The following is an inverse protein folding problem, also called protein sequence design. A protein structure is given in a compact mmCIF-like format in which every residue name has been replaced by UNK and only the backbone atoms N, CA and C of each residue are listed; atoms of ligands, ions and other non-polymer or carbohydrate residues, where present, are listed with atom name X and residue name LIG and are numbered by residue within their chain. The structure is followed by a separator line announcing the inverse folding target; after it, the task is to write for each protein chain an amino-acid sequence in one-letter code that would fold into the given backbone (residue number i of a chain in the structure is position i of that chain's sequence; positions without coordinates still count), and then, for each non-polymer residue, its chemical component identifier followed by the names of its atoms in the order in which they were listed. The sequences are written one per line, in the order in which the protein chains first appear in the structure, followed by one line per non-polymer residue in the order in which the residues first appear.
data_IF_008569403469
#
_entry.id   IF_008569403469
#
_cell.length_a   1.000
_cell.length_b   1.000
_cell.length_c   1.000
_cell.angle_alpha   90.00
_cell.angle_beta   90.00
_cell.angle_gamma   90.00
#
_symmetry.space_group_name_H-M   'P 1'
#
loop_
_entity.id
_entity.type
_entity.pdbx_description
1 polymer ?
#
# COMPACT_ATOMS: atom_id res chain seq x y z
N UNK A 1 -15.68 -6.11 4.39
CA UNK A 1 -15.11 -3.99 4.60
C UNK A 1 -15.90 -3.73 2.98
N UNK A 2 -16.08 -2.39 2.94
CA UNK A 2 -16.63 -1.83 2.04
C UNK A 2 -15.32 -1.48 1.16
N UNK A 3 -15.69 -1.60 -0.25
CA UNK A 3 -14.79 -1.07 -1.21
C UNK A 3 -14.01 0.00 -0.60
N UNK A 4 -14.57 0.96 -0.24
CA UNK A 4 -14.01 2.29 0.45
C UNK A 4 -12.68 2.04 1.86
N UNK A 5 -13.22 1.13 2.08
CA UNK A 5 -12.40 0.77 3.80
C UNK A 5 -10.88 0.04 2.83
N UNK A 6 -11.41 -0.70 2.16
CA UNK A 6 -10.22 -1.51 1.52
C UNK A 6 -9.15 -0.82 0.67
N UNK A 7 -9.65 0.61 0.16
CA UNK A 7 -8.92 1.21 -0.59
C UNK A 7 -8.26 2.57 0.62
N UNK A 8 -9.16 2.54 1.32
CA UNK A 8 -8.19 3.79 2.88
C UNK A 8 -6.95 2.71 3.25
N UNK A 9 -7.44 1.71 3.76
CA UNK A 9 -6.25 0.89 4.12
C UNK A 9 -5.01 0.93 3.30
N UNK A 10 -5.28 1.05 1.72
CA UNK A 10 -4.16 0.76 1.44
C UNK A 10 -2.98 1.93 1.11
N UNK A 11 -4.50 3.71 1.04
CA UNK A 11 -3.64 4.60 1.17
C UNK A 11 -2.80 4.57 2.41
N UNK A 12 -3.31 4.41 3.75
CA UNK A 12 -2.54 4.27 4.63
C UNK A 12 -1.46 3.41 4.90
N UNK A 13 -1.40 2.01 3.98
CA UNK A 13 -0.32 1.04 3.91
C UNK A 13 0.61 1.87 3.21
N UNK A 14 0.45 2.77 1.88
CA UNK A 14 1.38 3.53 1.26
C UNK A 14 2.23 4.79 1.55
N UNK A 15 1.41 5.05 2.99
CA UNK A 15 1.43 6.26 3.87
C UNK A 15 2.45 5.56 4.69
N UNK A 16 2.10 4.85 5.56
CA UNK A 16 2.98 4.14 6.57
C UNK A 16 4.55 3.85 5.48
N UNK A 17 4.72 2.68 4.87
CA UNK A 17 5.66 2.44 4.05
C UNK A 17 6.60 3.98 3.44
N UNK A 18 5.78 4.71 3.03
CA UNK A 18 6.48 5.84 2.78
C UNK A 18 7.29 6.54 3.89
N UNK A 19 6.69 7.10 5.05
CA UNK A 19 7.07 7.43 6.54
C UNK A 19 8.78 6.44 6.74
N UNK A 20 8.74 5.49 6.58
CA UNK A 20 9.31 4.67 7.07
C UNK A 20 10.96 5.21 6.73
N UNK A 21 10.88 5.27 5.34
CA UNK A 21 11.86 5.41 4.79
C UNK A 21 13.86 6.31 5.73
N UNK A 22 14.31 5.87 5.34
CA UNK A 22 15.40 6.16 6.08
C UNK A 22 15.75 7.59 4.72
N UNK A 23 16.30 8.76 5.81
CA UNK A 23 16.33 10.41 5.55
C UNK A 23 17.69 10.52 4.81
N UNK A 24 17.92 10.90 3.53
CA UNK A 24 19.17 11.08 3.11
C UNK A 24 19.21 12.94 2.69
N UNK A 25 20.03 13.03 2.93
CA UNK A 25 20.46 14.59 2.07
C UNK A 25 20.06 15.04 0.36
N UNK A 26 20.12 14.34 0.05
CA UNK A 26 19.13 13.85 -1.48
C UNK A 26 18.28 14.33 -1.57
N UNK A 27 17.37 13.54 -0.64
CA UNK A 27 15.97 13.88 -0.82
C UNK A 27 15.30 14.71 -0.36
N UNK A 28 15.62 16.16 0.75
CA UNK A 28 15.83 16.87 0.56
C UNK A 28 15.96 17.88 -0.32
N UNK A 29 16.63 17.59 -1.47
CA UNK A 29 17.54 18.10 -2.61
C UNK A 29 16.22 17.78 -3.58
N UNK A 30 15.62 16.80 -3.81
CA UNK A 30 14.62 16.02 -4.57
C UNK A 30 13.10 17.06 -4.43
N UNK A 31 13.01 17.21 -3.04
CA UNK A 31 11.63 17.98 -2.66
C UNK A 31 11.69 19.44 -3.03
N UNK A 32 13.14 20.07 -2.61
CA UNK A 32 13.59 21.25 -2.80
C UNK A 32 13.28 21.67 -4.66
N UNK A 33 13.91 20.76 -5.27
CA UNK A 33 13.74 21.02 -6.94
C UNK A 33 12.21 21.07 -7.41
N UNK A 34 11.78 19.99 -6.67
CA UNK A 34 10.08 19.83 -7.34
C UNK A 34 9.38 21.29 -6.86
N UNK A 35 9.64 21.69 -5.35
CA UNK A 35 9.20 23.14 -4.80
C UNK A 35 9.35 24.43 -5.91
N UNK A 36 10.83 24.41 -6.31
CA UNK A 36 11.21 25.17 -7.19
C UNK A 36 10.51 25.44 -8.44
N UNK A 37 9.96 24.46 -9.11
CA UNK A 37 9.57 23.92 -10.33
C UNK A 37 8.40 24.75 -9.97
N UNK A 38 7.31 24.38 -8.91
CA UNK A 38 6.00 24.48 -9.26
C UNK A 38 5.71 25.93 -8.58
N UNK A 39 7.12 26.54 -8.08
CA UNK A 39 6.66 28.35 -7.82
C UNK A 39 8.10 28.75 -8.24
N UNK A 40 7.94 28.39 -9.64
CA UNK A 40 9.08 29.01 -10.58
C UNK A 40 8.40 30.35 -10.84
N UNK A 41 7.44 30.92 -10.73
CA UNK A 41 6.66 32.06 -11.37
C UNK A 41 6.62 33.02 -9.87
N UNK A 42 6.67 32.29 -8.59
CA UNK A 42 6.16 32.97 -7.38
C UNK A 42 7.52 33.36 -6.79
N UNK A 43 7.93 34.54 -7.17
CA UNK A 43 9.09 35.48 -6.01
C UNK A 43 9.26 35.04 -5.13
N UNK A 44 7.89 35.72 -4.28
CA UNK A 44 8.13 35.15 -2.79
C UNK A 44 8.23 33.59 -2.32
N UNK A 45 7.74 32.98 -2.96
CA UNK A 45 7.77 31.40 -2.79
C UNK A 45 9.28 30.95 -3.02
N UNK A 46 9.71 31.47 -3.96
CA UNK A 46 11.19 30.95 -4.18
C UNK A 46 11.96 31.51 -3.13
N UNK A 47 11.77 32.78 -2.84
CA UNK A 47 12.45 33.25 -1.28
C UNK A 47 12.55 32.50 0.01
N UNK A 48 10.97 32.16 0.14
CA UNK A 48 10.93 31.00 1.56
C UNK A 48 11.43 29.93 1.28
N UNK A 49 11.61 29.38 0.30
CA UNK A 49 12.24 27.75 -0.67
C UNK A 49 14.05 27.84 -0.25
N UNK A 50 14.34 28.82 -0.14
CA UNK A 50 15.49 29.40 -0.11
C UNK A 50 15.97 29.48 1.27
N UNK A 51 15.03 30.19 1.93
CA UNK A 51 15.16 30.08 3.42
C UNK A 51 15.13 28.87 4.30
N UNK A 52 14.17 28.17 3.53
CA UNK A 52 14.23 26.41 4.25
C UNK A 52 14.91 25.88 3.77
N UNK A 53 15.37 26.04 2.48
CA UNK A 53 16.93 25.01 2.40
C UNK A 53 18.12 25.30 3.39
N UNK A 54 17.87 26.96 3.99
CA UNK A 54 19.41 27.00 4.69
C UNK A 54 19.24 26.89 5.97
N UNK A 55 17.43 26.67 6.59
CA UNK A 55 17.50 26.98 8.12
C UNK A 55 16.19 25.39 8.59
N UNK A 56 16.33 24.85 7.96
CA UNK A 56 14.98 23.89 8.13
C UNK A 56 16.04 22.94 8.91
N UNK A 57 15.74 21.66 9.62
CA UNK A 57 16.11 21.38 10.79
C UNK A 57 15.19 20.17 11.01
N UNK A 58 15.16 19.00 11.17
CA UNK A 58 14.36 17.96 11.37
C UNK A 58 13.52 18.10 12.82
N UNK A 59 13.64 19.16 13.27
CA UNK A 59 13.32 19.45 14.72
C UNK A 59 12.12 20.91 14.52
N UNK A 60 12.59 21.41 13.48
CA UNK A 60 11.67 22.07 12.91
C UNK A 60 10.17 22.09 12.00
N UNK A 61 10.01 20.64 11.89
CA UNK A 61 8.98 20.46 10.50
C UNK A 61 7.53 20.84 10.84
N UNK A 62 6.85 20.97 12.18
CA UNK A 62 6.06 21.39 12.76
C UNK A 62 5.51 22.83 12.49
N UNK A 63 7.00 23.70 12.90
CA UNK A 63 6.92 25.19 12.67
C UNK A 63 6.74 25.31 11.58
N UNK A 64 7.70 24.67 10.44
CA UNK A 64 7.26 24.78 9.13
C UNK A 64 5.85 24.68 8.01
N UNK A 65 5.37 23.40 8.96
CA UNK A 65 3.87 22.91 8.58
C UNK A 65 3.12 24.16 8.78
N UNK A 66 3.07 24.85 10.01
CA UNK A 66 2.24 25.19 10.14
C UNK A 66 2.50 27.21 9.88
N UNK A 67 3.45 27.04 9.64
CA UNK A 67 3.75 28.72 8.78
C UNK A 67 3.79 28.84 7.40
N UNK A 68 2.46 29.85 7.02
CA UNK A 68 2.17 30.39 5.87
C UNK A 68 3.39 29.69 4.79
N UNK A 69 3.30 28.99 3.58
CA UNK A 69 4.71 28.68 3.19
C UNK A 69 3.69 27.67 1.88
N UNK A 70 4.71 27.05 1.35
CA UNK A 70 4.87 26.12 0.32
C UNK A 70 4.52 24.61 0.63
N UNK A 71 5.21 24.53 2.27
CA UNK A 71 4.92 22.80 2.59
C UNK A 71 3.67 22.25 2.89
N UNK A 72 2.70 23.28 3.76
CA UNK A 72 1.06 23.04 4.26
C UNK A 72 0.53 22.83 3.10
N UNK A 73 0.70 23.49 1.55
CA UNK A 73 0.01 23.52 0.80
C UNK A 73 0.13 22.12 -0.18
N UNK A 74 1.60 21.97 -0.55
CA UNK A 74 1.68 20.99 -1.31
C UNK A 74 1.88 19.66 -0.62
N UNK A 75 2.06 19.90 0.70
CA UNK A 75 1.68 18.35 1.32
C UNK A 75 0.23 17.97 1.52
N UNK A 76 -0.69 18.85 1.98
CA UNK A 76 -1.97 18.69 1.76
C UNK A 76 -2.57 18.45 0.59
N UNK A 77 -2.15 19.14 -0.91
CA UNK A 77 -2.23 18.64 -2.07
C UNK A 77 -2.24 17.02 -2.46
N UNK A 78 -1.45 16.76 -1.96
CA UNK A 78 -0.65 15.74 -2.18
C UNK A 78 -1.36 14.78 -1.61
N UNK A 79 -1.51 14.52 -0.28
CA UNK A 79 -2.60 14.10 0.52
C UNK A 79 -3.66 13.90 0.65
N UNK A 80 -4.04 15.17 -0.44
CA UNK A 80 -5.79 15.07 -0.49
C UNK A 80 -5.90 14.30 -1.90
N UNK A 81 -4.89 14.51 -2.93
CA UNK A 81 -5.29 13.76 -4.20
C UNK A 81 -5.06 12.44 -3.89
N UNK A 82 -4.12 11.72 -3.27
CA UNK A 82 -3.23 10.85 -2.86
C UNK A 82 -2.37 10.24 -4.09
N UNK A 83 -1.61 11.71 -4.10
CA UNK A 83 -0.75 11.24 -5.43
C UNK A 83 0.80 10.45 -4.68
N UNK A 84 0.52 9.09 -4.65
CA UNK A 84 2.17 8.64 -4.33
C UNK A 84 3.51 9.48 -4.64
N UNK A 85 3.34 10.17 -6.42
CA UNK A 85 4.39 10.08 -6.04
C UNK A 85 5.01 11.70 -5.60
N UNK A 86 4.03 12.39 -5.27
CA UNK A 86 4.44 13.71 -4.15
C UNK A 86 4.68 13.27 -2.91
N UNK A 87 3.71 12.53 -2.96
CA UNK A 87 3.75 12.09 -0.79
C UNK A 87 5.44 11.64 -1.08
N UNK A 88 5.88 10.52 -2.25
CA UNK A 88 7.28 10.32 -2.24
C UNK A 88 8.31 11.48 -2.26
N UNK A 89 8.15 12.65 -2.84
CA UNK A 89 8.76 13.66 -3.25
C UNK A 89 8.58 14.07 -1.62
N UNK A 90 7.59 14.21 -0.86
CA UNK A 90 7.82 15.00 0.46
C UNK A 90 7.97 13.90 1.91
N UNK A 91 8.30 12.82 1.28
CA UNK A 91 8.47 11.86 2.22
C UNK A 91 9.32 12.16 3.41
N UNK A 92 10.64 12.86 3.03
CA UNK A 92 11.62 13.24 4.30
C UNK A 92 10.90 14.94 5.27
N UNK A 93 10.21 15.39 4.58
CA UNK A 93 9.34 16.26 5.64
C UNK A 93 8.27 15.54 6.49
N UNK A 94 7.61 14.82 5.50
CA UNK A 94 6.39 13.85 6.35
C UNK A 94 6.82 13.07 7.15
N UNK A 95 8.23 12.51 7.44
CA UNK A 95 8.94 11.56 8.56
C UNK A 95 9.23 12.46 9.34
N UNK A 96 10.04 13.92 9.26
CA UNK A 96 10.19 14.30 10.70
C UNK A 96 9.04 15.01 11.08
N UNK A 97 8.14 15.39 10.39
CA UNK A 97 6.45 15.81 10.81
C UNK A 97 6.20 15.12 11.63
N UNK A 98 5.82 13.98 11.03
CA UNK A 98 5.34 12.55 12.05
C UNK A 98 6.27 12.15 13.40
N UNK A 99 7.28 12.05 13.13
CA UNK A 99 8.04 12.02 14.50
C UNK A 99 8.10 12.70 15.55
N UNK A 100 8.18 14.28 14.88
CA UNK A 100 7.77 15.40 16.17
C UNK A 100 6.52 14.98 16.35
N UNK A 101 5.54 14.60 15.97
CA UNK A 101 3.79 14.49 16.56
C UNK A 101 3.97 13.31 17.52
N UNK A 102 4.47 12.38 17.05
CA UNK A 102 5.14 11.46 18.21
C UNK A 102 5.84 10.95 19.14
N UNK A 103 6.76 12.16 19.28
CA UNK A 103 7.25 12.58 20.79
C UNK A 103 7.21 13.57 21.28
N UNK A 104 5.49 14.48 20.80
CA UNK A 104 4.73 14.95 21.44
C UNK A 104 3.52 14.35 21.84
N UNK A 105 3.04 13.15 21.61
CA UNK A 105 1.86 12.57 21.72
C UNK A 105 2.21 12.77 23.30
N UNK A 106 3.17 11.73 23.62
CA UNK A 106 3.43 10.60 24.98
C UNK A 106 3.48 11.70 26.40
N UNK A 107 3.79 13.06 26.11
CA UNK A 107 3.94 13.61 26.78
C UNK A 107 2.77 14.49 27.09
N UNK A 108 1.94 14.84 25.85
CA UNK A 108 0.71 15.63 25.68
C UNK A 108 -0.10 14.68 26.71
N UNK A 109 -0.80 13.57 25.89
CA UNK A 109 -1.71 11.98 26.76
C UNK A 109 -1.42 12.46 28.63
N UNK A 110 -0.05 12.26 28.65
CA UNK A 110 0.33 12.53 30.15
C UNK A 110 0.06 13.44 31.20
N UNK A 111 0.05 14.85 29.72
CA UNK A 111 -0.92 16.04 31.05
C UNK A 111 -2.11 16.34 30.58
N UNK A 112 -2.35 15.42 30.08
CA UNK A 112 -4.27 15.25 30.16
C UNK A 112 -4.32 14.65 31.61
N UNK A 113 -4.30 13.57 31.60
CA UNK A 113 -4.24 12.48 32.43
C UNK A 113 -4.11 12.97 33.78
N UNK A 114 -3.01 13.48 34.00
CA UNK A 114 -2.22 14.32 35.04
C UNK A 114 -3.84 15.32 35.58
N UNK A 115 -4.12 16.04 34.34
CA UNK A 115 -5.51 17.44 34.37
C UNK A 115 -6.77 16.39 34.74
N UNK A 116 -6.84 14.62 34.92
CA UNK A 116 -7.99 14.38 35.04
C UNK A 116 -9.25 14.20 33.95
N UNK A 117 -8.37 14.35 32.75
CA UNK A 117 -9.02 14.08 31.52
C UNK A 117 -8.59 13.09 31.03
N UNK A 118 -9.73 12.50 30.71
CA UNK A 118 -9.64 10.66 30.03
C UNK A 118 -10.62 11.15 28.44
N UNK A 119 -11.40 12.01 28.36
CA UNK A 119 -12.14 12.25 26.75
C UNK A 119 -12.53 13.80 27.22
N UNK A 120 -11.78 13.93 25.67
CA UNK A 120 -11.91 15.76 25.49
C UNK A 120 -12.19 15.73 24.02
N UNK A 121 -12.58 17.20 23.57
CA UNK A 121 -13.27 17.42 22.37
C UNK A 121 -12.45 18.61 21.89
N UNK A 122 -12.21 18.59 20.47
CA UNK A 122 -12.12 19.62 19.31
C UNK A 122 -12.42 19.54 18.32
N UNK A 123 -12.52 20.83 17.81
CA UNK A 123 -13.76 21.10 16.63
C UNK A 123 -12.40 21.87 15.44
N UNK A 124 -13.17 21.40 14.23
CA UNK A 124 -12.33 22.16 12.92
C UNK A 124 -14.19 22.87 12.14
N UNK A 125 -13.48 24.01 11.81
CA UNK A 125 -14.92 24.23 10.52
C UNK A 125 -14.26 24.28 9.12
N UNK A 126 -15.07 24.03 8.33
CA UNK A 126 -14.67 23.86 7.23
C UNK A 126 -16.18 24.30 5.99
N UNK A 127 -15.50 24.75 4.94
CA UNK A 127 -16.48 24.48 3.84
C UNK A 127 -16.12 23.36 2.72
N UNK A 128 -16.68 22.39 2.93
CA UNK A 128 -16.73 20.94 1.67
C UNK A 128 -17.46 20.72 0.80
N UNK A 129 -17.50 20.07 -0.30
CA UNK A 129 -18.37 19.75 -1.08
C UNK A 129 -19.75 19.06 -0.98
N UNK A 130 -20.71 19.60 -1.73
CA UNK A 130 -22.26 19.05 -1.50
C UNK A 130 -21.93 17.41 -1.66
N UNK A 131 -21.07 17.15 -2.30
CA UNK A 131 -21.01 15.89 -2.93
C UNK A 131 -20.14 14.80 -1.43
N UNK A 132 -19.51 15.62 -0.94
CA UNK A 132 -18.61 14.68 0.31
C UNK A 132 -19.89 15.16 1.01
N UNK A 133 -20.45 16.29 1.53
CA UNK A 133 -21.24 16.47 2.65
C UNK A 133 -22.63 15.21 2.56
N UNK A 134 -23.13 15.10 1.29
CA UNK A 134 -23.91 13.75 1.04
C UNK A 134 -23.63 12.84 1.40
N UNK A 135 -22.15 12.44 1.27
CA UNK A 135 -21.39 11.18 1.64
C UNK A 135 -21.41 11.00 2.99
N UNK A 136 -21.15 11.91 3.75
CA UNK A 136 -21.17 12.08 5.17
C UNK A 136 -22.47 11.79 5.78
N UNK A 137 -23.41 12.56 5.35
CA UNK A 137 -24.92 11.93 6.00
C UNK A 137 -25.34 10.89 5.37
N UNK A 138 -24.83 9.73 4.25
CA UNK A 138 -25.25 8.41 3.80
C UNK A 138 -24.80 7.51 4.98
N UNK A 139 -23.48 7.95 5.37
CA UNK A 139 -22.92 6.90 5.95
C UNK A 139 -22.65 7.26 7.60
N UNK A 140 -23.69 7.73 7.97
CA UNK A 140 -23.70 7.54 9.92
C UNK A 140 -23.60 6.25 10.61
N UNK A 141 -22.93 5.92 11.36
CA UNK A 141 -22.68 4.75 12.29
C UNK A 141 -21.32 3.96 11.45
N UNK A 142 -20.56 4.71 10.22
CA UNK A 142 -19.95 4.45 9.38
C UNK A 142 -18.02 4.59 9.61
N UNK A 143 -17.29 4.15 9.41
CA UNK A 143 -15.63 4.75 9.97
C UNK A 143 -15.35 5.79 8.58
N UNK A 144 -14.62 7.04 9.17
CA UNK A 144 -14.43 8.06 8.35
C UNK A 144 -13.28 8.29 8.97
N UNK A 145 -12.34 8.75 7.84
CA UNK A 145 -10.91 9.04 8.00
C UNK A 145 -10.40 10.10 6.96
N UNK A 146 -9.53 10.66 7.90
CA UNK A 146 -8.78 12.04 6.92
C UNK A 146 -7.07 11.48 6.30
N UNK A 147 -7.35 11.84 5.11
CA UNK A 147 -5.98 11.22 4.29
C UNK A 147 -4.93 12.39 5.09
N UNK A 148 -5.05 13.58 5.32
CA UNK A 148 -4.30 14.70 5.55
C UNK A 148 -4.47 14.70 7.22
N UNK A 149 -3.35 15.54 7.67
CA UNK A 149 -2.96 16.01 9.01
C UNK A 149 -4.29 16.76 9.67
N UNK A 150 -5.27 16.70 10.44
CA UNK A 150 -6.04 17.33 11.18
C UNK A 150 -5.80 18.49 12.23
N UNK A 151 -5.47 19.39 11.90
CA UNK A 151 -5.59 20.38 12.23
C UNK A 151 -7.19 21.09 13.05
N UNK A 152 -7.31 20.90 14.21
CA UNK A 152 -8.26 21.21 15.08
C UNK A 152 -8.06 22.16 16.28
N UNK A 153 -9.30 22.92 16.80
CA UNK A 153 -8.72 23.95 17.87
C UNK A 153 -9.54 23.57 19.33
N UNK A 154 -9.68 23.25 20.46
CA UNK A 154 -10.70 23.44 22.02
C UNK A 154 -11.62 24.52 21.27
N UNK A 155 -11.35 25.41 20.65
CA UNK A 155 -12.26 26.81 20.78
C UNK A 155 -12.98 26.75 19.66
N UNK A 156 -14.69 26.40 19.93
CA UNK A 156 -15.76 26.70 19.26
C UNK A 156 -15.97 27.45 18.03
N UNK A 157 -15.86 28.24 18.62
CA UNK A 157 -15.87 29.85 18.13
C UNK A 157 -15.23 30.03 17.14
N UNK A 158 -13.68 29.92 17.22
CA UNK A 158 -12.73 29.73 16.54
C UNK A 158 -13.00 29.22 15.30
N UNK A 159 -13.24 27.68 15.26
CA UNK A 159 -13.38 27.03 14.74
C UNK A 159 -14.96 27.40 13.71
N UNK A 160 -15.94 27.87 14.28
CA UNK A 160 -17.27 28.21 13.82
C UNK A 160 -17.03 29.12 12.65
N UNK A 161 -15.83 30.29 13.02
CA UNK A 161 -14.99 31.07 12.01
C UNK A 161 -14.80 30.75 11.11
N UNK A 162 -14.09 29.70 10.76
CA UNK A 162 -13.59 28.77 9.45
C UNK A 162 -14.30 27.96 8.72
N UNK A 163 -15.19 27.41 9.22
CA UNK A 163 -17.01 27.15 8.64
C UNK A 163 -17.82 28.29 7.83
N UNK A 164 -17.49 29.37 8.19
CA UNK A 164 -18.13 30.50 7.40
C UNK A 164 -19.40 30.52 7.75
N UNK A 165 -20.17 31.02 7.30
CA UNK A 165 -21.71 31.28 7.27
C UNK A 165 -22.20 30.51 5.76
N UNK A 166 -23.28 29.68 5.91
CA UNK A 166 -24.18 29.03 4.61
C UNK A 166 -24.62 29.67 3.68
N UNK A 167 -24.55 31.22 3.41
CA UNK A 167 -24.64 32.15 2.45
C UNK A 167 -23.47 31.80 1.39
N UNK A 168 -24.12 32.00 0.17
CA UNK A 168 -22.57 32.36 -0.70
C UNK A 168 -22.60 31.33 -1.76
N UNK A 169 -22.67 30.23 -1.55
CA UNK A 169 -21.88 29.13 -2.58
C UNK A 169 -23.10 27.82 -2.67
N UNK A 170 -23.92 27.76 -3.85
CA UNK A 170 -24.65 26.11 -3.73
C UNK A 170 -23.79 25.05 -4.09
N UNK A 171 -22.52 25.18 -4.25
CA UNK A 171 -21.73 23.86 -4.69
C UNK A 171 -20.99 23.34 -3.05
N UNK A 172 -21.15 24.32 -2.14
CA UNK A 172 -20.53 23.89 -0.69
C UNK A 172 -21.40 23.88 0.54
N UNK A 173 -21.32 22.98 1.38
CA UNK A 173 -21.98 23.30 2.70
C UNK A 173 -20.84 23.47 3.93
N UNK A 174 -21.19 24.43 4.26
CA UNK A 174 -20.57 25.24 6.02
C UNK A 174 -20.63 24.27 7.11
N UNK A 175 -19.58 23.47 7.76
CA UNK A 175 -19.83 21.94 8.33
C UNK A 175 -19.02 22.57 9.67
N UNK A 176 -19.18 22.62 11.13
CA UNK A 176 -18.96 22.39 12.22
C UNK A 176 -18.47 20.82 12.62
N UNK A 177 -17.46 19.91 12.48
CA UNK A 177 -16.73 19.27 12.76
C UNK A 177 -16.50 19.13 14.41
N UNK A 178 -17.04 17.84 14.83
CA UNK A 178 -17.06 17.84 16.60
C UNK A 178 -16.42 16.57 16.42
N UNK A 179 -15.16 16.43 17.03
CA UNK A 179 -14.15 15.31 17.33
C UNK A 179 -13.80 14.63 18.87
N UNK A 180 -14.53 13.84 19.17
CA UNK A 180 -14.48 13.27 20.57
C UNK A 180 -13.10 12.09 20.78
N UNK A 181 -12.67 12.58 21.55
CA UNK A 181 -11.55 11.88 21.86
C UNK A 181 -11.31 11.23 23.02
N UNK A 182 -11.04 9.74 23.29
CA UNK A 182 -10.79 9.02 24.72
C UNK A 182 -9.59 8.61 24.48
N UNK A 183 -8.90 8.63 25.34
CA UNK A 183 -7.62 8.56 25.86
C UNK A 183 -7.03 6.72 25.70
N UNK A 184 -8.41 6.57 26.30
CA UNK A 184 -8.23 4.77 26.17
C UNK A 184 -8.30 4.04 25.33
N UNK A 185 -8.49 5.03 24.00
CA UNK A 185 -8.22 3.99 22.44
C UNK A 185 -7.06 4.34 21.97
N UNK A 186 -6.55 3.31 21.41
CA UNK A 186 -5.16 2.93 20.75
C UNK A 186 -5.32 3.18 19.51
N UNK A 187 -4.39 4.85 18.94
CA UNK A 187 -4.53 5.81 17.90
C UNK A 187 -3.50 6.09 17.26
N UNK A 188 -3.75 6.79 15.98
CA UNK A 188 -2.31 7.54 16.04
C UNK A 188 -2.21 8.52 16.63
N UNK A 189 -1.08 9.34 16.62
CA UNK A 189 0.11 10.29 17.14
C UNK A 189 -1.40 11.52 17.05
N UNK A 190 -1.34 12.02 18.10
CA UNK A 190 -1.75 13.49 18.50
C UNK A 190 -1.75 14.46 19.28
N UNK A 191 -1.18 15.64 19.24
CA UNK A 191 -1.04 16.38 20.22
C UNK A 191 -1.42 17.79 20.50
N UNK A 192 -1.18 18.80 21.21
CA UNK A 192 -1.29 20.09 20.98
C UNK A 192 -0.08 20.39 21.30
N UNK A 193 0.41 21.20 19.48
CA UNK A 193 1.54 21.81 19.22
C UNK A 193 1.45 23.55 18.97
N UNK A 194 1.17 24.58 19.86
CA UNK A 194 0.89 25.87 20.33
C UNK A 194 2.28 25.79 20.67
N UNK A 195 3.09 25.08 20.99
CA UNK A 195 4.33 25.62 21.71
C UNK A 195 5.18 25.34 20.24
N UNK A 196 5.54 24.32 19.70
CA UNK A 196 6.08 23.92 18.41
C UNK A 196 5.37 25.16 16.82
N UNK A 197 4.11 25.48 16.92
CA UNK A 197 3.59 25.92 15.97
C UNK A 197 4.12 27.39 15.26
N UNK A 198 4.42 28.09 14.22
CA UNK A 198 4.67 29.12 13.61
C UNK A 198 3.83 30.42 14.05
N UNK A 199 2.61 29.73 14.50
CA UNK A 199 1.55 30.43 15.36
C UNK A 199 1.33 30.49 16.08
N UNK A 200 2.20 31.01 17.35
CA UNK A 200 2.42 30.95 18.46
C UNK A 200 0.95 31.29 19.78
N UNK A 201 -0.38 31.99 18.98
CA UNK A 201 -0.99 31.87 19.75
C UNK A 201 -2.33 31.73 18.89
N UNK A 202 -1.94 30.10 18.41
CA UNK A 202 -3.66 29.42 18.31
C UNK A 202 -3.12 28.58 19.05
N UNK A 203 -4.15 27.96 19.46
CA UNK A 203 -4.72 26.37 20.13
C UNK A 203 -4.63 25.46 19.33
N UNK A 204 -3.96 24.96 19.20
CA UNK A 204 -3.83 23.94 17.79
C UNK A 204 -3.57 22.41 18.22
N UNK A 205 -4.52 21.94 18.16
CA UNK A 205 -4.95 19.96 17.95
C UNK A 205 -3.97 19.62 16.85
N UNK A 206 -3.19 19.07 16.56
CA UNK A 206 -2.48 18.61 15.19
C UNK A 206 -3.10 16.65 15.31
N UNK A 207 -3.92 16.28 14.98
CA UNK A 207 -4.14 14.40 14.64
C UNK A 207 -3.21 14.08 13.31
N UNK A 208 -2.72 13.03 13.67
CA UNK A 208 -2.23 12.52 12.37
C UNK A 208 -2.85 11.55 11.11
N UNK A 209 -1.95 11.41 10.28
CA UNK A 209 -2.73 11.05 8.80
C UNK A 209 -3.31 9.92 8.94
N UNK A 210 -4.47 9.29 9.14
CA UNK A 210 -5.44 8.27 8.60
C UNK A 210 -5.72 7.89 10.16
N UNK A 211 -5.98 9.03 11.05
CA UNK A 211 -6.63 8.82 11.98
C UNK A 211 -8.26 8.65 11.78
N UNK A 212 -8.92 7.52 12.61
CA UNK A 212 -10.12 7.02 12.24
C UNK A 212 -11.00 7.49 13.18
N UNK A 213 -12.10 7.64 12.55
CA UNK A 213 -13.43 8.11 13.44
C UNK A 213 -14.62 7.32 13.22
N UNK A 214 -15.81 6.85 14.04
CA UNK A 214 -17.24 6.74 13.53
C UNK A 214 -17.97 7.94 13.47
N UNK A 215 -19.02 8.32 12.22
CA UNK A 215 -19.48 9.30 12.11
C UNK A 215 -21.03 9.04 12.88
N UNK A 216 -20.96 9.87 14.63
CA UNK A 216 -21.89 9.63 15.38
C UNK A 216 -23.14 10.05 14.88
N UNK A 217 -23.32 11.64 14.08
CA UNK A 217 -24.89 11.78 14.05
C UNK A 217 -24.03 13.73 13.04
N UNK A 218 -25.16 14.20 12.24
CA UNK A 218 -24.94 14.82 11.50
C UNK A 218 -26.35 15.29 11.63
N UNK A 219 -26.64 16.59 11.82
CA UNK A 219 -27.63 17.83 12.06
C UNK A 219 -27.63 19.08 12.03
N UNK A 220 -28.43 20.37 11.67
CA UNK A 220 -28.05 21.44 10.87
C UNK A 220 -28.37 22.26 12.49
N UNK A 221 -27.60 23.02 12.46
CA UNK A 221 -27.51 24.20 13.67
C UNK A 221 -28.91 25.45 13.22
N UNK A 222 -29.36 25.55 14.10
CA UNK A 222 -30.20 27.00 13.95
C UNK A 222 -28.91 28.19 13.96
N UNK A 223 -27.75 28.13 14.37
CA UNK A 223 -27.06 29.11 14.64
C UNK A 223 -25.91 29.11 13.03
N UNK A 224 -25.90 30.24 12.46
CA UNK A 224 -25.05 30.42 11.17
C UNK A 224 -25.25 29.73 9.82
N UNK A 225 -26.45 28.73 10.03
CA UNK A 225 -26.55 27.75 8.44
C UNK A 225 -25.64 26.66 8.87
N UNK A 226 -25.08 26.85 9.64
CA UNK A 226 -23.66 25.54 9.90
C UNK A 226 -24.57 24.31 10.17
N UNK A 227 -23.86 23.11 9.44
CA UNK A 227 -24.17 21.53 9.69
C UNK A 227 -23.25 21.28 10.96
N UNK A 228 -23.77 20.56 11.67
CA UNK A 228 -22.75 19.86 12.82
C UNK A 228 -22.72 18.49 12.78
N UNK A 229 -21.24 17.87 12.69
CA UNK A 229 -21.26 16.46 12.76
C UNK A 229 -19.77 15.95 13.87
N UNK A 230 -20.92 15.54 14.26
CA UNK A 230 -20.01 14.71 15.66
C UNK A 230 -19.67 13.51 15.13
N UNK A 231 -17.99 13.32 15.87
CA UNK A 231 -17.30 12.29 15.57
C UNK A 231 -16.60 11.58 16.64
N UNK A 232 -16.78 10.59 16.34
CA UNK A 232 -16.20 9.39 17.86
C UNK A 232 -14.78 8.87 17.70
N UNK A 233 -13.71 8.98 18.16
CA UNK A 233 -12.36 8.33 17.47
C UNK A 233 -12.35 6.57 17.53
N UNK A 234 -11.78 5.98 17.30
CA UNK A 234 -11.95 4.68 16.98
C UNK A 234 -10.70 4.17 16.80
N UNK A 235 -10.52 2.89 17.94
CA UNK A 235 -8.97 2.44 17.63
C UNK A 235 -8.71 1.73 16.27
N UNK A 236 -7.87 1.70 15.54
CA UNK A 236 -6.70 1.18 14.65
C UNK A 236 -6.51 0.24 15.22
N UNK A 237 -7.41 -1.12 15.01
CA UNK A 237 -6.82 -2.52 15.83
C UNK A 237 -6.42 -3.14 14.61
N UNK A 238 -4.81 -3.37 14.52
CA UNK A 238 -4.46 -4.75 14.48
C UNK A 238 -4.39 -5.57 12.79
N UNK A 239 -3.99 -5.16 11.64
CA UNK A 239 -3.35 -5.13 10.68
C UNK A 239 -2.11 -4.46 10.54
N UNK A 240 -1.76 -3.54 11.17
CA UNK A 240 -0.45 -2.82 11.19
C UNK A 240 0.83 -3.64 11.47
N UNK A 241 0.69 -5.06 12.26
CA UNK A 241 1.63 -5.87 12.87
C UNK A 241 2.37 -6.42 12.18
N UNK A 242 1.87 -7.34 11.28
CA UNK A 242 2.32 -8.10 10.35
C UNK A 242 3.13 -7.52 9.45
N UNK A 243 2.60 -6.44 8.69
CA UNK A 243 3.56 -5.78 7.86
C UNK A 243 5.30 -4.98 8.29
N UNK A 244 4.66 -4.70 9.70
CA UNK A 244 5.49 -4.16 10.52
C UNK A 244 6.75 -4.97 10.58
N UNK A 245 6.64 -5.95 10.61
CA UNK A 245 7.78 -6.81 10.76
C UNK A 245 8.71 -7.48 9.39
N UNK A 246 8.21 -7.51 8.31
CA UNK A 246 8.22 -7.25 7.03
C UNK A 246 9.11 -6.08 6.75
N UNK A 247 8.44 -5.03 7.32
CA UNK A 247 9.00 -3.34 6.81
C UNK A 247 10.29 -3.53 7.06
N UNK A 248 11.32 -3.59 8.64
CA UNK A 248 12.51 -4.11 9.09
C UNK A 248 13.33 -4.45 8.11
N UNK A 249 13.20 -5.03 7.23
CA UNK A 249 14.60 -5.22 6.48
C UNK A 249 14.41 -5.25 5.02
N UNK A 250 13.60 -4.94 4.22
CA UNK A 250 13.30 -5.02 2.81
C UNK A 250 13.20 -3.54 2.52
N UNK A 251 13.62 -2.87 1.36
CA UNK A 251 13.76 -1.63 1.32
C UNK A 251 12.59 -1.39 0.32
N UNK A 252 11.93 0.06 1.29
CA UNK A 252 10.75 0.58 0.57
C UNK A 252 10.24 1.08 -0.52
N UNK A 253 11.63 0.93 -1.70
CA UNK A 253 10.75 1.33 -3.07
C UNK A 253 10.04 0.10 -3.49
N UNK A 254 10.83 -1.31 -2.98
CA UNK A 254 10.48 -2.71 -3.47
C UNK A 254 9.06 -2.89 -2.84
N UNK A 255 9.10 -2.34 -1.73
CA UNK A 255 7.84 -2.63 -1.13
C UNK A 255 6.38 -1.88 -2.10
N UNK A 256 6.99 -0.75 -2.02
CA UNK A 256 6.04 0.27 -2.85
C UNK A 256 5.75 -0.13 -4.03
N UNK A 257 6.50 -0.56 -4.62
CA UNK A 257 6.34 -1.57 -6.58
C UNK A 257 5.51 -2.28 -6.22
N UNK A 258 6.02 -3.39 -4.83
CA UNK A 258 5.17 -4.36 -5.42
C UNK A 258 3.63 -3.80 -5.14
N UNK A 259 3.32 -3.26 -4.20
CA UNK A 259 1.79 -2.88 -3.64
C UNK A 259 1.35 -2.15 -4.93
N UNK A 260 1.73 -1.55 -5.51
CA UNK A 260 1.16 -0.70 -6.59
C UNK A 260 1.18 -1.96 -7.64
N UNK A 261 1.84 -2.98 -8.31
CA UNK A 261 1.53 -4.08 -8.98
C UNK A 261 0.42 -4.83 -8.67
N UNK A 262 0.85 -5.44 -7.31
CA UNK A 262 -0.17 -6.35 -7.06
C UNK A 262 -1.96 -5.74 -6.22
N UNK A 263 -1.80 -5.29 -6.04
CA UNK A 263 -2.86 -4.53 -5.08
C UNK A 263 -3.45 -3.52 -6.09
N UNK A 264 -2.62 -2.51 -6.52
CA UNK A 264 -3.54 -1.02 -6.88
C UNK A 264 -3.41 -1.72 -8.37
N UNK A 265 -2.73 -2.33 -9.11
CA UNK A 265 -2.36 -2.54 -10.52
C UNK A 265 -1.92 -1.27 -11.21
N UNK A 266 -1.16 -0.42 -10.63
CA UNK A 266 -0.96 0.75 -11.13
C UNK A 266 0.25 0.27 -11.67
N UNK A 267 0.48 -0.04 -12.65
CA UNK A 267 2.00 -1.33 -13.16
C UNK A 267 2.75 0.71 -13.44
N UNK A 268 2.71 1.29 -14.11
CA UNK A 268 3.73 2.32 -14.39
C UNK A 268 3.76 3.11 -13.04
N UNK A 269 4.15 3.42 -12.21
CA UNK A 269 3.98 3.67 -10.94
C UNK A 269 5.05 2.21 -10.47
N UNK A 270 4.62 1.38 -10.13
CA UNK A 270 5.13 0.14 -9.76
C UNK A 270 6.49 0.27 -10.44
N UNK A 271 7.00 0.20 -11.64
CA UNK A 271 7.67 -0.02 -12.65
C UNK A 271 8.74 1.31 -12.42
N UNK A 272 8.12 2.60 -12.19
CA UNK A 272 9.01 3.45 -11.96
C UNK A 272 9.97 3.22 -10.73
N UNK A 273 9.23 2.82 -9.44
CA UNK A 273 9.70 3.01 -8.11
C UNK A 273 10.46 1.35 -8.31
N UNK A 274 10.29 -0.06 -9.03
CA UNK A 274 11.02 -0.29 -8.77
C UNK A 274 12.66 -0.44 -9.51
N UNK A 275 12.55 0.61 -10.97
CA UNK A 275 13.50 1.41 -11.72
C UNK A 275 14.66 1.91 -10.46
N UNK A 276 13.64 2.82 -9.79
CA UNK A 276 14.60 3.89 -8.80
C UNK A 276 15.25 3.33 -8.01
N UNK A 277 14.61 2.28 -7.15
CA UNK A 277 15.94 1.11 -6.45
C UNK A 277 17.18 0.80 -6.73
N UNK A 278 16.67 0.09 -8.28
CA UNK A 278 18.16 -0.46 -8.69
C UNK A 278 19.13 0.91 -8.99
N UNK A 279 18.81 2.47 -9.80
CA UNK A 279 19.34 3.08 -9.48
C UNK A 279 19.82 3.94 -8.23
N UNK A 280 19.23 3.75 -6.95
CA UNK A 280 19.63 4.29 -6.07
C UNK A 280 20.59 3.63 -5.31
N UNK A 281 20.54 1.93 -5.32
CA UNK A 281 21.31 1.36 -4.94
C UNK A 281 22.45 0.83 -6.06
N UNK A 282 22.76 1.18 -7.22
CA UNK A 282 23.60 1.38 -8.19
C UNK A 282 25.12 0.92 -7.49
N UNK A 283 25.71 -0.02 -6.79
CA UNK A 283 27.09 -0.25 -6.33
C UNK A 283 27.93 -1.18 -6.91
N UNK A 284 28.91 -1.22 -7.62
CA UNK A 284 29.75 -1.66 -8.16
C UNK A 284 30.17 -2.94 -7.40
N UNK A 285 30.06 -3.10 -5.94
CA UNK A 285 30.40 -4.93 -5.21
C UNK A 285 28.88 -4.44 -4.31
N UNK A 286 27.61 -5.32 -4.78
CA UNK A 286 26.78 -4.73 -4.04
C UNK A 286 26.74 -6.23 -3.01
N UNK A 287 26.52 -6.05 -1.69
CA UNK A 287 26.06 -6.96 -0.90
C UNK A 287 25.13 -8.30 -0.82
N UNK A 288 25.76 -9.39 -0.97
CA UNK A 288 24.61 -10.32 -0.98
C UNK A 288 23.14 -9.73 -0.94
N UNK A 289 22.58 -9.34 0.40
CA UNK A 289 21.20 -8.58 0.61
C UNK A 289 20.87 -7.79 -0.36
N UNK A 290 21.58 -6.41 -1.35
CA UNK A 290 21.43 -6.23 -1.90
C UNK A 290 21.24 -6.67 -3.26
N UNK A 291 21.86 -7.92 -3.41
CA UNK A 291 21.47 -8.91 -4.79
C UNK A 291 20.21 -9.39 -4.44
N UNK A 292 19.34 -10.02 -3.63
CA UNK A 292 18.32 -10.37 -3.09
C UNK A 292 17.78 -9.40 -3.51
N UNK A 293 17.34 -8.24 -3.69
CA UNK A 293 16.84 -7.13 -3.70
C UNK A 293 16.77 -6.67 -5.29
N UNK A 294 17.92 -6.64 -5.85
CA UNK A 294 17.92 -6.63 -7.58
C UNK A 294 17.57 -7.79 -8.27
N UNK A 295 17.22 -8.99 -7.68
CA UNK A 295 16.34 -10.13 -7.82
C UNK A 295 14.38 -9.75 -7.76
N UNK A 296 14.70 -9.24 -7.11
CA UNK A 296 13.33 -8.97 -6.57
C UNK A 296 12.56 -7.59 -7.75
N UNK A 297 13.39 -6.71 -7.73
CA UNK A 297 13.27 -5.87 -8.70
C UNK A 297 13.03 -6.23 -10.05
N UNK A 298 14.32 -6.94 -10.59
CA UNK A 298 14.33 -7.14 -12.11
C UNK A 298 12.92 -8.11 -12.06
N UNK A 299 12.60 -9.32 -11.31
CA UNK A 299 10.88 -10.26 -10.99
C UNK A 299 10.17 -9.02 -11.27
N UNK A 300 9.69 -7.85 -10.44
CA UNK A 300 8.63 -7.33 -10.54
C UNK A 300 8.23 -6.50 -11.76
N UNK A 301 9.87 -5.72 -12.37
CA UNK A 301 10.13 -5.54 -13.87
C UNK A 301 9.33 -6.33 -15.15
N UNK A 302 10.20 -7.16 -15.03
CA UNK A 302 9.40 -8.74 -15.51
C UNK A 302 8.03 -8.84 -15.60
N UNK A 303 7.22 -8.72 -14.62
CA UNK A 303 5.79 -9.13 -14.46
C UNK A 303 4.94 -8.37 -15.10
N UNK A 304 5.77 -6.66 -14.91
CA UNK A 304 4.84 -5.58 -15.43
C UNK A 304 5.42 -5.82 -16.60
N UNK A 305 6.41 -5.89 -17.27
CA UNK A 305 6.38 -5.88 -18.96
C UNK A 305 5.57 -7.02 -19.66
N UNK A 306 5.47 -8.21 -18.70
CA UNK A 306 4.71 -9.14 -19.49
C UNK A 306 3.15 -9.11 -19.37
N UNK A 307 2.44 -8.43 -18.56
CA UNK A 307 1.39 -7.93 -18.21
C UNK A 307 1.07 -6.57 -19.17
N UNK A 308 2.27 -5.99 -20.09
CA UNK A 308 1.97 -4.68 -20.73
C UNK A 308 2.06 -5.59 -22.44
N UNK A 309 2.17 -6.85 -22.27
CA UNK A 309 2.93 -7.22 -23.87
C UNK A 309 4.11 -7.59 -24.15
N UNK A 310 4.64 -6.66 -23.33
CA UNK A 310 6.50 -6.62 -23.71
C UNK A 310 7.33 -7.57 -23.65
N UNK A 311 7.05 -8.96 -24.21
CA UNK A 311 7.46 -10.22 -24.05
C UNK A 311 9.02 -10.15 -23.68
N UNK A 312 9.54 -9.37 -24.76
CA UNK A 312 10.94 -9.17 -24.93
C UNK A 312 11.47 -8.74 -23.94
N UNK A 313 11.41 -7.53 -23.55
CA UNK A 313 11.90 -6.79 -22.26
C UNK A 313 11.26 -7.55 -20.95
N UNK A 314 10.43 -8.20 -20.96
CA UNK A 314 10.09 -9.22 -19.98
C UNK A 314 10.90 -10.05 -19.65
N UNK A 315 11.38 -10.73 -20.76
CA UNK A 315 12.48 -11.73 -21.12
C UNK A 315 13.96 -11.08 -20.42
N UNK A 316 14.34 -10.04 -20.71
CA UNK A 316 15.76 -9.44 -20.76
C UNK A 316 15.52 -9.10 -18.74
N UNK A 317 14.05 -8.74 -18.76
CA UNK A 317 14.59 -8.54 -16.86
C UNK A 317 14.11 -10.02 -16.17
N UNK A 318 13.46 -11.06 -16.26
CA UNK A 318 13.52 -12.48 -15.63
C UNK A 318 14.67 -13.05 -16.06
N UNK A 319 15.43 -12.88 -17.34
CA UNK A 319 17.10 -13.04 -17.50
C UNK A 319 18.34 -12.32 -16.25
N UNK A 320 18.19 -10.89 -16.71
CA UNK A 320 18.83 -10.39 -15.08
C UNK A 320 18.63 -11.01 -14.03
N UNK A 321 17.68 -10.87 -13.48
CA UNK A 321 17.27 -12.03 -12.38
C UNK A 321 17.51 -13.37 -12.42
N UNK A 322 17.82 -14.39 -13.17
CA UNK A 322 18.32 -15.37 -13.16
C UNK A 322 19.56 -15.50 -12.82
N UNK A 323 20.53 -14.45 -13.88
CA UNK A 323 21.95 -14.74 -13.71
C UNK A 323 22.40 -14.10 -11.65
N UNK A 324 21.90 -13.43 -11.33
CA UNK A 324 21.74 -12.88 -10.48
C UNK A 324 21.95 -13.80 -9.35
N UNK A 325 20.73 -14.70 -9.46
CA UNK A 325 20.75 -15.68 -8.62
C UNK A 325 21.34 -17.14 -8.83
N UNK A 326 22.09 -17.34 -10.42
CA UNK A 326 22.86 -18.32 -10.76
C UNK A 326 24.13 -18.09 -10.00
N UNK A 327 24.82 -16.57 -10.11
CA UNK A 327 26.19 -15.73 -9.68
C UNK A 327 25.97 -16.01 -7.77
N UNK A 328 25.19 -15.21 -7.49
CA UNK A 328 25.65 -14.95 -6.40
C UNK A 328 24.70 -15.79 -5.39
N UNK A 329 23.62 -16.62 -5.70
CA UNK A 329 23.04 -17.54 -4.67
C UNK A 329 23.06 -19.06 -4.77
N UNK A 330 24.08 -19.07 -4.39
CA UNK A 330 24.84 -20.45 -4.67
C UNK A 330 24.15 -21.32 -3.95
N UNK A 331 23.31 -22.80 -4.47
CA UNK A 331 22.35 -23.54 -3.90
C UNK A 331 20.97 -23.29 -3.36
N UNK A 332 20.63 -22.05 -4.05
CA UNK A 332 19.17 -22.06 -4.32
C UNK A 332 18.53 -22.57 -5.36
N UNK A 333 18.01 -23.88 -5.23
CA UNK A 333 17.52 -24.72 -6.38
C UNK A 333 16.06 -23.98 -6.16
N UNK A 334 15.56 -23.30 -5.27
CA UNK A 334 14.06 -22.98 -5.21
C UNK A 334 14.12 -21.60 -5.78
N UNK A 335 14.77 -20.41 -5.74
CA UNK A 335 15.25 -19.42 -6.27
C UNK A 335 15.33 -19.62 -7.98
N UNK A 336 15.94 -20.38 -8.32
CA UNK A 336 16.19 -20.43 -9.54
C UNK A 336 15.18 -21.25 -10.37
N UNK A 337 14.23 -22.09 -9.29
CA UNK A 337 12.73 -22.54 -10.03
C UNK A 337 11.90 -21.67 -10.53
N UNK A 338 12.11 -20.66 -9.21
CA UNK A 338 11.21 -19.52 -9.24
C UNK A 338 11.36 -18.48 -10.69
N UNK A 339 12.63 -18.42 -10.67
CA UNK A 339 13.50 -17.75 -12.29
C UNK A 339 12.67 -18.81 -13.37
N UNK A 340 12.92 -20.02 -13.59
CA UNK A 340 12.65 -20.52 -14.81
C UNK A 340 10.81 -20.50 -15.40
N UNK A 341 10.05 -20.41 -13.82
CA UNK A 341 9.03 -20.48 -13.44
C UNK A 341 8.10 -19.28 -14.16
N UNK A 342 9.04 -18.14 -13.84
CA UNK A 342 8.82 -16.71 -14.57
C UNK A 342 9.17 -16.63 -15.76
N UNK A 343 10.12 -17.04 -16.61
CA UNK A 343 10.39 -17.18 -18.10
C UNK A 343 9.24 -17.90 -18.81
N UNK A 344 8.91 -19.03 -17.87
CA UNK A 344 7.53 -19.59 -18.54
C UNK A 344 6.60 -19.32 -18.86
N UNK A 345 6.35 -18.41 -17.98
CA UNK A 345 5.23 -17.86 -17.45
C UNK A 345 4.96 -16.30 -19.06
N UNK A 346 6.14 -16.10 -19.35
CA UNK A 346 6.42 -15.17 -20.64
C UNK A 346 5.49 -15.76 -21.68
N UNK A 347 6.40 -17.21 -22.00
CA UNK A 347 6.22 -18.02 -22.91
C UNK A 347 4.77 -18.21 -23.03
N UNK A 348 3.90 -18.60 -21.80
CA UNK A 348 2.81 -18.73 -21.91
C UNK A 348 1.72 -17.78 -22.18
N UNK A 349 2.01 -16.42 -21.77
CA UNK A 349 0.93 -15.84 -21.98
C UNK A 349 1.33 -15.20 -23.37
N UNK A 350 2.65 -15.37 -24.34
CA UNK A 350 2.83 -15.37 -25.43
C UNK A 350 1.98 -16.07 -26.25
N UNK A 351 1.78 -17.44 -25.49
CA UNK A 351 1.13 -18.35 -26.68
C UNK A 351 1.95 -19.61 -27.30
N UNK A 352 3.04 -19.37 -26.85
CA UNK A 352 4.17 -20.44 -26.79
C UNK A 352 4.69 -21.33 -25.88
N UNK A 353 3.37 -22.21 -26.09
CA UNK A 353 3.39 -23.12 -25.10
C UNK A 353 4.09 -24.44 -25.25
N UNK A 354 5.20 -24.55 -26.37
CA UNK A 354 5.65 -25.88 -26.77
C UNK A 354 7.30 -25.16 -25.65
N UNK A 355 7.54 -23.81 -25.46
CA UNK A 355 8.48 -23.38 -24.92
C UNK A 355 7.97 -22.90 -23.65
N UNK A 356 6.72 -22.77 -23.24
CA UNK A 356 6.61 -22.72 -22.04
C UNK A 356 6.49 -23.65 -20.97
N UNK A 357 6.67 -24.95 -22.02
CA UNK A 357 6.36 -26.46 -21.12
C UNK A 357 7.62 -27.00 -20.97
N UNK A 358 8.90 -26.77 -21.78
CA UNK A 358 10.24 -26.98 -21.98
C UNK A 358 10.61 -26.23 -20.54
N UNK A 359 10.58 -24.97 -20.18
CA UNK A 359 10.96 -24.51 -19.37
C UNK A 359 10.55 -24.60 -17.73
N UNK A 360 9.22 -24.80 -17.96
CA UNK A 360 8.13 -25.04 -16.82
C UNK A 360 9.04 -27.07 -15.98
N UNK A 361 9.72 -27.69 -17.39
CA UNK A 361 10.02 -29.04 -16.65
C UNK A 361 11.65 -28.61 -16.03
N UNK A 362 12.34 -27.53 -16.47
CA UNK A 362 13.36 -27.16 -16.03
C UNK A 362 13.03 -26.79 -14.08
N UNK A 363 12.13 -26.45 -14.32
CA UNK A 363 11.45 -25.68 -12.67
C UNK A 363 11.48 -26.68 -11.90
N UNK A 364 10.57 -28.07 -12.50
CA UNK A 364 10.07 -29.19 -11.48
C UNK A 364 11.91 -29.90 -11.79
N UNK A 365 12.64 -29.80 -11.82
CA UNK A 365 13.47 -30.56 -11.88
C UNK A 365 14.33 -30.11 -10.67
N UNK A 366 14.62 -28.59 -10.47
CA UNK A 366 15.38 -27.78 -9.32
C UNK A 366 14.31 -27.90 -7.95
N UNK A 367 12.95 -28.12 -8.14
CA UNK A 367 11.97 -28.46 -7.02
C UNK A 367 12.14 -29.86 -6.42
N UNK A 368 12.79 -30.66 -6.46
CA UNK A 368 12.86 -32.06 -6.07
C UNK A 368 12.25 -32.58 -4.93
N UNK A 369 12.41 -31.69 -3.90
CA UNK A 369 12.10 -32.05 -2.48
C UNK A 369 11.17 -31.32 -2.35
N UNK A 370 10.34 -30.49 -3.32
CA UNK A 370 9.04 -30.01 -2.58
C UNK A 370 8.23 -30.48 -3.88
N UNK A 371 7.52 -31.08 -3.40
CA UNK A 371 6.40 -31.97 -3.91
C UNK A 371 4.75 -30.78 -4.14
N UNK A 372 4.88 -30.42 -3.61
CA UNK A 372 3.91 -29.29 -3.12
C UNK A 372 3.61 -28.29 -4.50
N UNK A 373 4.85 -27.74 -4.81
CA UNK A 373 5.13 -26.94 -5.68
C UNK A 373 5.36 -27.43 -7.17
N UNK A 374 5.93 -29.10 -6.81
CA UNK A 374 5.92 -29.93 -8.09
C UNK A 374 4.35 -30.27 -8.76
N UNK A 375 3.74 -30.10 -7.81
CA UNK A 375 2.28 -30.71 -8.37
C UNK A 375 1.61 -29.30 -8.62
N UNK A 376 1.36 -28.02 -8.75
CA UNK A 376 1.44 -26.35 -9.05
C UNK A 376 1.82 -26.59 -10.35
N UNK A 377 3.15 -27.22 -10.71
CA UNK A 377 3.41 -27.36 -11.81
C UNK A 377 3.33 -28.32 -13.08
N UNK A 378 2.79 -29.37 -12.50
CA UNK A 378 2.42 -30.18 -13.49
C UNK A 378 0.85 -29.90 -13.76
N UNK A 379 0.37 -29.34 -13.16
CA UNK A 379 -0.98 -28.63 -13.45
C UNK A 379 -1.32 -27.60 -14.52
N UNK A 380 -0.54 -26.68 -14.47
CA UNK A 380 0.06 -25.89 -15.17
C UNK A 380 0.93 -26.39 -16.81
N UNK A 381 1.72 -27.50 -16.57
CA UNK A 381 2.23 -27.81 -17.80
C UNK A 381 0.80 -28.77 -18.44
N UNK A 382 -0.01 -29.16 -17.67
CA UNK A 382 -1.25 -29.77 -18.19
C UNK A 382 -2.48 -29.02 -18.75
N UNK A 383 -2.36 -28.07 -18.35
CA UNK A 383 -3.39 -26.77 -19.10
C UNK A 383 -2.85 -26.12 -20.72
N UNK A 384 -1.03 -26.74 -20.17
CA UNK A 384 -0.72 -26.03 -21.37
C UNK A 384 -0.94 -27.33 -22.35
N UNK A 385 -0.68 -28.46 -21.91
CA UNK A 385 -1.18 -29.51 -23.43
C UNK A 385 -2.57 -29.44 -23.89
N UNK A 386 -3.32 -28.63 -22.83
CA UNK A 386 -4.75 -29.08 -23.02
C UNK A 386 -4.86 -27.53 -24.14
N UNK A 387 -4.80 -26.70 -23.49
CA UNK A 387 -4.63 -25.54 -24.64
C UNK A 387 -3.52 -25.84 -26.68
N UNK A 388 -2.82 -27.54 -26.19
CA UNK A 388 -2.04 -27.46 -27.49
C UNK A 388 -3.28 -28.95 -27.87
N UNK A 389 -4.78 -28.90 -27.44
CA UNK A 389 -5.40 -30.30 -27.81
C UNK A 389 -4.61 -31.66 -27.40
N UNK A 390 -3.39 -31.62 -26.65
CA UNK A 390 -2.81 -33.09 -26.58
C UNK A 390 -3.42 -33.20 -25.27
N UNK A 391 -4.54 -33.98 -25.05
CA UNK A 391 -5.10 -34.28 -23.86
C UNK A 391 -4.92 -35.61 -23.57
N UNK A 392 -3.74 -36.08 -24.02
CA UNK A 392 -3.16 -37.76 -23.32
C UNK A 392 -2.38 -37.08 -22.02
N UNK A 393 -1.22 -36.30 -23.07
CA UNK A 393 -0.65 -35.72 -22.15
C UNK A 393 -0.80 -34.62 -20.98
N UNK A 394 -1.83 -33.89 -21.18
CA UNK A 394 -2.85 -33.19 -20.00
C UNK A 394 -2.97 -34.23 -19.52
N UNK A 395 -3.52 -35.10 -19.55
CA UNK A 395 -4.35 -35.93 -18.33
C UNK A 395 -2.92 -36.61 -17.47
N UNK A 396 -1.79 -37.36 -18.05
CA UNK A 396 -1.10 -37.52 -17.31
C UNK A 396 0.42 -36.87 -16.79
N UNK A 397 0.19 -35.52 -17.22
CA UNK A 397 0.13 -34.24 -16.23
C UNK A 397 -0.32 -34.08 -14.66
N UNK A 398 -2.08 -34.18 -15.20
CA UNK A 398 -2.59 -33.65 -14.15
C UNK A 398 -2.81 -35.13 -12.90
N UNK A 399 -2.86 -36.24 -13.54
CA UNK A 399 -2.15 -37.35 -12.63
C UNK A 399 -1.19 -36.92 -11.92
N UNK A 400 0.26 -37.03 -12.46
CA UNK A 400 1.18 -36.19 -11.86
C UNK A 400 1.31 -35.50 -10.44
N UNK A 401 0.25 -34.15 -10.85
CA UNK A 401 -0.11 -33.33 -9.70
C UNK A 401 -0.76 -33.78 -8.50
N UNK A 402 -1.70 -35.15 -9.14
CA UNK A 402 -2.44 -35.59 -7.98
C UNK A 402 -1.44 -36.41 -6.94
N UNK A 403 -0.64 -37.35 -7.56
CA UNK A 403 0.20 -38.22 -7.22
C UNK A 403 1.32 -37.56 -5.93
N UNK A 404 1.65 -36.44 -6.61
CA UNK A 404 2.44 -35.70 -5.66
C UNK A 404 2.17 -35.16 -4.33
N UNK A 405 0.94 -34.82 -4.35
CA UNK A 405 0.20 -34.35 -2.80
C UNK A 405 -0.05 -35.48 -1.63
N UNK A 406 -0.11 -37.06 -2.93
CA UNK A 406 -0.58 -37.62 -1.82
C UNK A 406 0.76 -38.74 -0.88
N UNK A 407 1.61 -37.92 -1.50
CA UNK A 407 3.29 -38.43 -1.02
C UNK A 407 3.39 -37.61 0.60
N UNK A 408 2.85 -36.98 0.54
CA UNK A 408 3.15 -35.80 2.04
C UNK A 408 2.34 -37.10 3.83
N UNK A 409 3.12 -37.31 4.69
CA UNK A 409 1.83 -37.64 5.64
C UNK A 409 1.03 -37.15 6.53
N UNK A 410 0.80 -35.67 6.18
CA UNK A 410 0.45 -35.00 7.00
C UNK A 410 -1.12 -34.12 6.24
N UNK A 411 -0.83 -34.53 4.83
CA UNK A 411 -2.39 -33.23 4.11
C UNK A 411 -3.46 -34.34 4.36
N UNK A 412 -4.60 -33.09 4.60
CA UNK A 412 -5.86 -33.58 3.97
C UNK A 412 -6.20 -33.47 3.03
N UNK A 413 -7.21 -33.88 1.95
CA UNK A 413 -7.86 -32.98 0.47
C UNK A 413 -7.28 -31.69 0.33
N UNK A 414 -6.64 -31.32 -0.49
CA UNK A 414 -6.16 -30.16 -0.91
C UNK A 414 -7.12 -29.64 -2.07
N UNK A 415 -7.21 -28.54 -2.49
CA UNK A 415 -8.37 -27.70 -3.05
C UNK A 415 -7.75 -27.68 -4.07
N UNK A 416 -6.65 -27.97 -4.76
CA UNK A 416 -5.83 -28.22 -5.85
C UNK A 416 -5.99 -29.43 -6.68
N UNK A 417 -6.04 -30.33 -5.66
CA UNK A 417 -6.71 -32.17 -5.38
C UNK A 417 -7.98 -31.87 -6.33
N UNK A 418 -8.74 -31.87 -5.77
CA UNK A 418 -10.17 -31.35 -6.03
C UNK A 418 -10.68 -30.80 -8.06
N UNK A 419 -9.56 -30.06 -7.93
CA UNK A 419 -9.52 -28.96 -9.47
C UNK A 419 -8.95 -30.38 -10.63
N UNK A 420 -7.94 -30.82 -10.47
CA UNK A 420 -7.00 -31.83 -10.95
C UNK A 420 -8.19 -33.04 -11.35
N UNK A 421 -8.36 -33.57 -9.92
CA UNK A 421 -9.43 -34.61 -10.26
C UNK A 421 -10.54 -34.22 -11.20
N UNK A 422 -11.29 -32.87 -11.26
CA UNK A 422 -12.59 -32.45 -12.04
C UNK A 422 -11.76 -32.11 -13.64
N UNK A 423 -10.39 -31.63 -13.87
CA UNK A 423 -9.80 -31.62 -15.08
C UNK A 423 -9.61 -33.18 -16.20
N UNK A 424 -9.12 -34.14 -14.99
CA UNK A 424 -9.06 -35.24 -15.03
C UNK A 424 -10.68 -35.61 -15.77
N UNK A 425 -11.50 -35.84 -14.65
CA UNK A 425 -12.40 -35.98 -14.79
C UNK A 425 -13.32 -35.56 -16.60
N UNK A 426 -13.11 -34.06 -16.93
CA UNK A 426 -13.90 -33.61 -17.96
C UNK A 426 -12.96 -34.03 -19.39
N UNK A 427 -11.76 -34.30 -18.83
CA UNK A 427 -10.93 -35.13 -20.24
C UNK A 427 -11.75 -36.38 -20.45
N UNK A 428 -11.94 -37.20 -19.86
CA UNK A 428 -12.41 -38.60 -19.47
C UNK A 428 -14.12 -38.45 -20.12
N UNK A 429 -15.22 -37.48 -19.94
CA UNK A 429 -16.62 -37.48 -20.13
C UNK A 429 -16.60 -36.75 -21.46
N UNK A 430 -15.42 -36.38 -22.25
CA UNK A 430 -15.91 -35.96 -23.70
C UNK A 430 -16.16 -34.19 -23.84
N UNK A 431 -16.23 -33.56 -22.22
CA UNK A 431 -17.00 -32.27 -22.72
C UNK A 431 -16.20 -31.70 -23.11
N UNK A 432 -14.85 -31.07 -23.42
CA UNK A 432 -13.85 -30.38 -24.14
C UNK A 432 -14.00 -29.24 -23.26
N UNK A 433 -15.04 -28.33 -22.27
CA UNK A 433 -14.49 -27.59 -21.74
C UNK A 433 -15.11 -27.24 -20.23
N UNK A 434 -14.30 -26.31 -20.21
CA UNK A 434 -13.07 -26.02 -18.79
C UNK A 434 -14.32 -25.27 -18.48
N UNK A 435 -15.31 -25.00 -17.86
CA UNK A 435 -16.18 -23.97 -16.99
C UNK A 435 -15.38 -23.86 -15.24
N UNK A 436 -15.41 -22.28 -15.20
CA UNK A 436 -14.85 -21.76 -13.67
C UNK A 436 -16.01 -22.24 -12.96
N UNK A 437 -16.26 -22.96 -12.56
CA UNK A 437 -17.40 -23.57 -11.41
C UNK A 437 -17.12 -24.17 -10.03
N UNK A 438 -16.98 -23.70 -8.94
CA UNK A 438 -16.87 -23.88 -7.72
C UNK A 438 -17.91 -25.18 -7.30
N UNK A 439 -17.93 -26.42 -7.69
CA UNK A 439 -18.67 -27.52 -7.41
C UNK A 439 -17.63 -28.30 -6.67
N UNK A 440 -18.64 -28.90 -5.37
CA UNK A 440 -18.00 -29.71 -4.36
C UNK A 440 -17.61 -31.52 -4.98
N UNK A 441 -16.16 -31.71 -5.16
CA UNK A 441 -16.36 -32.97 -5.61
C UNK A 441 -16.28 -33.72 -3.85
N UNK A 442 -17.34 -35.00 -4.28
CA UNK A 442 -17.25 -35.55 -2.48
C UNK A 442 -16.56 -36.80 -3.15
N UNK A 443 -15.54 -36.92 -2.40
CA UNK A 443 -14.47 -38.17 -3.04
C UNK A 443 -15.01 -39.05 -1.20
N UNK A 444 -15.15 -40.18 -2.23
CA UNK A 444 -15.33 -41.37 -0.52
C UNK A 444 -13.69 -41.84 -0.69
N UNK A 445 -13.13 -42.21 0.59
CA UNK A 445 -12.32 -42.59 0.65
C UNK A 445 -12.73 -44.59 1.00
N UNK A 446 -11.63 -44.94 0.54
CA UNK A 446 -11.48 -46.15 0.38
C UNK A 446 -10.00 -45.99 1.37
N UNK A 447 -9.74 -46.32 2.42
CA UNK A 447 -8.48 -46.75 3.06
C UNK A 447 -8.27 -48.05 2.39
N UNK A 448 -6.61 -48.78 1.98
CA UNK A 448 -6.44 -49.82 2.47
C UNK A 448 -5.94 -50.10 4.10
N UNK A 449 -6.55 -51.10 4.34
CA UNK A 449 -6.30 -52.05 5.85
C UNK A 449 -4.85 -52.25 5.86
#
# INVERSE_FOLDING_TARGET
MSLRNMEKAQFELIFDIILSTSQTDWEKLQMLEECRYRYKDNQNGLKIIDEFEITYTSDKALQWYTRDSFLFRLVNEACRTENVDQIYTFRCFLSDLSKQLYQLHSSYISELRNSGIDIFTVYRGQRISAVEFQEIQQNIGQLYSTNTFLSTTYDRDVALKFAGTGAERPKFESVLFQYVIDLNINTKPFANISHESYMKHENEILLSIGTVFCIDSVYPSTENNVWHVTLTLVSTTKEDIALKFELDQRPMLLLLGSHLASVMKDFDKAERYYRLFLEEHATADPSLLTIRYYIEAYNGLGQISTFKGEFATALEHYEAAFRLTEEHLNNENISMAQAYENIAYVYEAKRDYKNAIQIYQKAIELRADNYISQGQLFNKIGDLFANLTDWASARKMYQKAVESHFIHPLCGIYIDDARSYFKIFSITAGSGTFGNGEHSVRIHRKLPY
#
